data_IF_462792631297
#
_entry.id   IF_462792631297
#
_cell.length_a   1.000
_cell.length_b   1.000
_cell.length_c   1.000
_cell.angle_alpha   90.00
_cell.angle_beta   90.00
_cell.angle_gamma   90.00
#
_symmetry.space_group_name_H-M   'P 1'
#
loop_
_entity.id
_entity.type
_entity.pdbx_description
1 polymer ?
#
# COMPACT_ATOMS: atom_id res chain seq x y z
N UNK A 1 -8.48 56.90 0.35
CA UNK A 1 -8.12 56.88 2.22
C UNK A 1 -9.98 56.16 2.81
N UNK A 2 -9.82 55.39 4.20
CA UNK A 2 -8.83 55.08 5.21
C UNK A 2 -9.77 54.13 5.90
N UNK A 3 -8.62 52.98 6.45
CA UNK A 3 -9.28 52.00 7.29
C UNK A 3 -10.31 52.02 8.37
N UNK A 4 -10.93 50.96 9.21
CA UNK A 4 -9.95 50.59 10.05
C UNK A 4 -11.42 49.61 10.56
N UNK A 5 -10.88 48.33 11.09
CA UNK A 5 -11.47 46.87 11.71
C UNK A 5 -11.69 47.50 12.92
N UNK A 6 -12.38 47.03 13.83
CA UNK A 6 -12.14 45.77 15.11
C UNK A 6 -12.97 45.04 15.45
N UNK A 7 -12.61 43.63 15.84
CA UNK A 7 -13.34 42.49 16.39
C UNK A 7 -14.12 42.60 17.43
N UNK A 8 -14.96 41.51 17.71
CA UNK A 8 -14.61 40.51 17.95
C UNK A 8 -15.25 39.90 18.71
N UNK A 9 -16.37 38.73 18.92
CA UNK A 9 -16.64 37.85 20.22
C UNK A 9 -17.31 37.04 19.56
N UNK A 10 -16.10 35.68 20.79
CA UNK A 10 -16.67 34.11 20.45
C UNK A 10 -17.05 33.74 21.08
N UNK A 11 -18.02 32.24 21.13
CA UNK A 11 -18.38 31.76 22.33
C UNK A 11 -19.95 31.31 22.22
N UNK A 12 -20.41 30.42 22.12
CA UNK A 12 -20.49 29.33 22.43
C UNK A 12 -21.57 27.94 21.80
N UNK A 13 -21.40 27.55 21.30
CA UNK A 13 -22.54 25.69 21.33
C UNK A 13 -21.60 25.43 20.07
N UNK A 14 -20.41 25.04 20.34
CA UNK A 14 -20.14 23.80 19.04
C UNK A 14 -20.42 22.48 18.18
N UNK A 15 -21.23 22.22 17.43
CA UNK A 15 -21.45 21.26 17.31
C UNK A 15 -22.31 21.03 15.80
N UNK A 16 -21.79 21.58 14.29
CA UNK A 16 -21.63 21.40 13.17
C UNK A 16 -20.68 21.52 12.26
N UNK A 17 -20.48 20.35 11.23
CA UNK A 17 -20.04 20.18 10.40
C UNK A 17 -18.17 21.13 10.03
N UNK A 18 -17.50 19.90 10.35
CA UNK A 18 -16.05 19.85 9.56
C UNK A 18 -16.40 18.24 8.76
N UNK A 19 -16.07 19.30 7.18
CA UNK A 19 -16.22 18.74 6.20
C UNK A 19 -15.17 17.65 5.70
N UNK A 20 -15.69 16.11 5.25
CA UNK A 20 -14.75 15.38 5.46
C UNK A 20 -13.89 15.59 3.88
N UNK A 21 -12.82 16.14 3.98
CA UNK A 21 -11.96 15.86 2.95
C UNK A 21 -11.07 15.46 3.09
N UNK A 22 -10.67 14.06 2.48
CA UNK A 22 -8.98 13.68 2.17
C UNK A 22 -9.31 12.19 2.05
N UNK A 23 -7.96 11.62 0.93
CA UNK A 23 -7.53 10.23 0.64
C UNK A 23 -6.73 9.63 1.50
N UNK A 24 -6.87 8.59 1.99
CA UNK A 24 -5.88 7.34 2.22
C UNK A 24 -5.76 7.93 3.98
N UNK A 25 -6.16 9.23 4.37
CA UNK A 25 -5.95 8.98 6.45
C UNK A 25 -5.79 7.57 6.99
N UNK A 26 -7.57 6.70 6.77
CA UNK A 26 -7.32 6.11 7.87
C UNK A 26 -6.38 5.03 7.88
N UNK A 27 -5.53 4.35 6.92
CA UNK A 27 -4.62 3.89 6.47
C UNK A 27 -3.30 3.81 7.88
N UNK A 28 -3.00 4.92 7.87
CA UNK A 28 -2.12 6.04 8.81
C UNK A 28 -2.41 5.74 9.85
N UNK A 29 -3.86 6.14 10.54
CA UNK A 29 -4.30 6.12 11.43
C UNK A 29 -4.73 5.04 12.34
N UNK A 30 -5.00 3.99 11.61
CA UNK A 30 -4.99 2.66 11.90
C UNK A 30 -3.61 2.43 12.29
N UNK A 31 -3.09 2.25 11.20
CA UNK A 31 -1.32 1.61 11.33
C UNK A 31 -0.55 2.30 12.92
N UNK A 32 -0.91 3.14 13.17
CA UNK A 32 0.11 3.70 14.07
C UNK A 32 -0.90 3.22 15.65
N UNK A 33 -2.37 2.52 15.32
CA UNK A 33 -2.77 2.04 16.68
C UNK A 33 -1.86 1.42 17.61
N UNK A 34 -1.62 1.48 18.98
CA UNK A 34 -1.25 0.05 19.52
C UNK A 34 -1.79 -1.21 19.73
N UNK A 35 -2.80 -1.36 20.09
CA UNK A 35 -4.23 -2.39 19.59
C UNK A 35 -5.75 -1.91 20.13
N UNK A 36 -5.85 -2.66 18.62
CA UNK A 36 -7.63 -2.53 18.61
C UNK A 36 -8.54 -3.02 19.71
N UNK A 37 -7.56 -4.10 20.37
CA UNK A 37 -8.29 -5.12 21.63
C UNK A 37 -9.23 -4.23 22.20
N UNK A 38 -8.79 -2.91 22.58
CA UNK A 38 -8.59 -2.44 23.80
C UNK A 38 -9.80 -1.09 23.51
N UNK A 39 -9.88 -0.46 22.04
CA UNK A 39 -10.92 0.34 21.57
C UNK A 39 -11.82 0.02 21.52
N UNK A 40 -12.14 -1.10 20.87
CA UNK A 40 -13.25 -2.23 20.36
C UNK A 40 -14.14 -2.67 21.83
N UNK A 41 -13.56 -2.46 22.93
CA UNK A 41 -14.24 -2.95 24.08
C UNK A 41 -14.45 -1.60 24.67
N UNK A 42 -14.36 -0.02 24.61
CA UNK A 42 -14.99 0.75 24.92
C UNK A 42 -16.15 0.89 24.49
N UNK A 43 -17.14 1.72 25.09
CA UNK A 43 -18.73 2.12 24.69
C UNK A 43 -18.39 2.63 23.26
N UNK A 44 -17.42 2.97 23.09
CA UNK A 44 -17.47 3.93 21.74
C UNK A 44 -16.91 3.14 20.41
N UNK A 45 -16.39 1.83 20.84
CA UNK A 45 -16.27 0.68 19.62
C UNK A 45 -15.22 1.13 18.19
N UNK A 46 -16.19 1.12 16.97
CA UNK A 46 -15.43 1.29 16.21
C UNK A 46 -16.08 3.18 15.87
N UNK A 47 -16.73 3.77 16.39
CA UNK A 47 -16.38 5.36 16.59
C UNK A 47 -15.04 6.12 17.20
N UNK A 48 -14.47 4.93 18.01
CA UNK A 48 -13.16 5.69 18.46
C UNK A 48 -12.14 5.30 17.61
N UNK A 49 -12.53 4.74 16.96
CA UNK A 49 -11.20 4.25 15.74
C UNK A 49 -10.85 5.95 14.39
N UNK A 50 -9.76 6.11 15.15
CA UNK A 50 -9.38 7.57 14.15
C UNK A 50 -9.31 7.54 12.89
N UNK A 51 -10.31 8.29 12.29
CA UNK A 51 -9.64 8.23 10.74
C UNK A 51 -10.79 7.21 9.73
N UNK A 52 -11.71 6.90 10.66
CA UNK A 52 -12.42 6.39 10.14
C UNK A 52 -13.31 7.14 9.69
N UNK A 53 -14.23 6.71 8.52
CA UNK A 53 -15.50 7.44 8.26
C UNK A 53 -16.68 6.76 8.27
N UNK A 54 -17.25 7.44 8.33
CA UNK A 54 -18.87 7.07 8.60
C UNK A 54 -19.37 5.68 8.11
N UNK A 55 -19.22 5.76 6.92
CA UNK A 55 -19.03 3.82 6.01
C UNK A 55 -18.10 3.53 6.59
N UNK A 56 -17.11 3.23 7.09
CA UNK A 56 -16.10 2.48 7.44
C UNK A 56 -16.89 1.96 8.72
N UNK A 57 -16.84 2.91 9.36
CA UNK A 57 -17.71 3.05 10.63
C UNK A 57 -18.24 1.62 10.89
N UNK A 58 -19.89 1.55 10.20
CA UNK A 58 -20.92 0.80 9.67
C UNK A 58 -19.62 -0.64 8.87
N UNK A 59 -19.09 -0.86 8.57
CA UNK A 59 -18.13 -1.82 8.10
C UNK A 59 -17.41 -2.48 9.32
N UNK A 60 -16.53 -1.70 9.83
CA UNK A 60 -16.21 -2.30 11.62
C UNK A 60 -17.74 -2.69 12.49
N UNK A 61 -18.43 -2.20 12.29
CA UNK A 61 -19.65 -2.64 13.63
C UNK A 61 -19.90 -3.80 13.01
N UNK A 62 -20.26 -3.84 12.13
CA UNK A 62 -20.75 -5.56 11.28
C UNK A 62 -19.82 -6.87 11.15
N UNK A 63 -18.41 -6.38 11.09
CA UNK A 63 -17.14 -7.25 11.13
C UNK A 63 -16.10 -6.65 11.81
N UNK A 64 -16.56 -6.53 13.25
CA UNK A 64 -15.29 -6.13 14.47
C UNK A 64 -14.09 -7.30 14.77
N UNK A 65 -14.29 -8.13 14.69
CA UNK A 65 -13.37 -9.36 14.16
C UNK A 65 -12.45 -9.00 13.38
N UNK A 66 -12.38 -8.22 12.25
CA UNK A 66 -11.29 -8.53 11.47
C UNK A 66 -10.97 -7.47 10.88
N UNK A 67 -10.93 -6.42 12.26
CA UNK A 67 -10.27 -5.10 11.99
C UNK A 67 -8.93 -5.48 12.22
N UNK A 68 -8.71 -5.83 13.34
CA UNK A 68 -7.22 -6.52 13.74
C UNK A 68 -6.42 -6.98 12.21
N UNK A 69 -6.84 -7.53 11.43
CA UNK A 69 -6.68 -8.45 9.76
C UNK A 69 -6.34 -6.11 9.69
N UNK A 70 -7.07 -5.79 9.40
CA UNK A 70 -7.41 -4.21 8.92
C UNK A 70 -6.49 -3.38 8.97
N UNK A 71 -6.04 -3.42 10.01
CA UNK A 71 -4.60 -2.28 10.80
C UNK A 71 -3.29 -3.26 10.25
N UNK A 72 -3.18 -4.77 10.33
CA UNK A 72 -2.15 -5.17 9.84
C UNK A 72 -1.80 -5.00 8.26
N UNK A 73 -2.90 -4.88 7.66
CA UNK A 73 -3.46 -4.86 6.67
C UNK A 73 -2.86 -3.16 6.27
N UNK A 74 -3.16 -2.35 7.01
CA UNK A 74 -2.72 -0.59 6.54
C UNK A 74 -0.94 -0.44 7.00
N UNK A 75 -0.78 -1.43 8.32
CA UNK A 75 0.79 -1.18 8.77
C UNK A 75 1.76 -2.10 7.43
N UNK A 76 1.45 -2.90 6.73
CA UNK A 76 1.94 -3.96 5.59
C UNK A 76 1.74 -2.65 4.70
N UNK A 77 0.71 -1.71 4.01
CA UNK A 77 0.55 -1.13 3.17
C UNK A 77 1.77 0.04 3.53
N UNK A 78 1.86 0.42 4.39
CA UNK A 78 2.94 1.31 4.61
C UNK A 78 4.25 1.37 4.63
N UNK A 79 4.63 0.34 5.23
CA UNK A 79 6.09 -0.07 5.20
C UNK A 79 6.42 -0.89 4.18
N UNK A 80 5.29 -1.24 3.14
CA UNK A 80 5.89 -1.58 1.90
C UNK A 80 6.03 -0.34 0.66
N UNK A 81 5.37 0.92 1.11
CA UNK A 81 5.60 1.62 0.27
C UNK A 81 6.59 2.61 0.80
N UNK A 82 7.26 3.15 2.19
CA UNK A 82 7.80 3.18 2.63
C UNK A 82 9.14 2.25 2.07
N UNK A 83 9.50 0.61 1.88
CA UNK A 83 10.31 0.00 1.06
C UNK A 83 10.67 0.22 -0.17
N UNK A 84 9.36 0.51 -0.88
CA UNK A 84 9.20 0.85 -2.26
C UNK A 84 10.34 2.45 -2.93
N UNK A 85 9.88 3.02 -2.06
CA UNK A 85 10.66 4.73 -2.18
C UNK A 85 11.25 5.02 -1.52
N UNK A 86 12.09 3.95 -0.54
CA UNK A 86 13.23 4.84 0.30
C UNK A 86 14.56 5.64 -0.60
N UNK A 87 14.58 5.53 -1.08
CA UNK A 87 15.46 5.91 -2.58
C UNK A 87 15.25 6.92 -3.25
N UNK A 88 14.16 7.17 -3.22
CA UNK A 88 12.93 8.77 -4.27
C UNK A 88 13.06 9.63 -3.21
N UNK A 89 12.91 10.83 -4.00
CA UNK A 89 12.48 12.36 -3.39
C UNK A 89 11.48 12.09 -2.64
N UNK A 90 10.37 11.72 -3.42
CA UNK A 90 8.79 11.66 -2.11
C UNK A 90 9.51 9.47 -1.54
N UNK A 91 9.98 9.46 -0.09
CA UNK A 91 9.74 8.34 0.64
C UNK A 91 8.81 7.94 1.24
N UNK A 92 7.53 8.00 0.54
CA UNK A 92 6.02 7.74 1.77
C UNK A 92 6.41 8.20 3.12
N UNK A 93 7.12 9.00 3.72
CA UNK A 93 7.43 9.59 5.35
C UNK A 93 5.78 10.56 5.56
N UNK A 94 5.06 11.16 3.92
CA UNK A 94 4.40 12.11 4.06
C UNK A 94 3.25 11.51 4.69
N UNK A 95 3.20 10.13 4.91
CA UNK A 95 2.46 9.37 5.60
C UNK A 95 2.82 9.06 7.59
N UNK A 96 3.42 9.94 8.17
CA UNK A 96 4.18 9.57 9.14
C UNK A 96 3.80 10.94 10.28
N UNK A 97 3.44 12.27 9.37
CA UNK A 97 3.60 13.31 9.87
C UNK A 97 1.87 14.12 9.93
N UNK A 98 0.93 13.41 9.86
CA UNK A 98 -0.38 13.54 10.27
C UNK A 98 -1.26 13.86 11.39
N UNK A 99 -0.05 14.60 12.27
CA UNK A 99 -1.13 15.10 13.49
C UNK A 99 -1.40 16.62 13.40
N UNK A 100 -2.48 17.52 12.66
CA UNK A 100 -3.50 17.92 12.77
C UNK A 100 -4.51 17.87 11.34
N UNK A 101 -5.76 18.38 12.20
CA UNK A 101 -6.79 19.40 11.32
C UNK A 101 -6.50 19.97 10.32
N UNK A 102 -5.94 19.79 9.26
CA UNK A 102 -6.20 20.75 8.29
C UNK A 102 -5.09 20.46 7.11
N UNK A 103 -4.97 20.62 5.86
CA UNK A 103 -4.29 20.48 4.81
C UNK A 103 -4.75 19.19 4.00
N UNK A 104 -5.47 19.35 2.28
CA UNK A 104 -5.93 18.83 1.60
C UNK A 104 -4.24 17.89 1.19
N UNK A 105 -4.10 16.40 1.14
CA UNK A 105 -3.51 15.27 1.19
C UNK A 105 -2.83 15.79 -0.09
N UNK A 106 -1.47 16.30 -0.01
CA UNK A 106 -0.88 17.21 -1.06
C UNK A 106 -1.04 16.44 -2.51
N UNK A 107 -0.52 15.24 -2.27
CA UNK A 107 -0.71 14.14 -3.49
C UNK A 107 -1.61 14.14 -4.06
N UNK A 108 -2.58 14.45 -3.79
CA UNK A 108 -4.40 13.75 -4.10
C UNK A 108 -4.40 14.15 -5.68
N UNK A 109 -4.10 12.93 -5.94
CA UNK A 109 -4.40 12.66 -8.04
C UNK A 109 -3.62 12.82 -8.30
N UNK A 110 -2.48 12.93 -7.77
CA UNK A 110 -0.95 12.37 -8.46
C UNK A 110 -0.34 11.04 -8.13
N UNK A 111 0.39 10.17 -8.96
CA UNK A 111 1.18 9.16 -9.48
C UNK A 111 1.25 8.68 -8.12
N UNK A 112 1.81 9.52 -6.79
CA UNK A 112 2.14 8.97 -5.77
C UNK A 112 1.04 8.52 -4.72
N UNK A 113 -0.08 9.08 -4.75
CA UNK A 113 -1.24 8.75 -4.60
C UNK A 113 -1.82 7.25 -5.10
N UNK A 114 -2.05 6.98 -6.21
CA UNK A 114 -2.68 6.17 -7.35
C UNK A 114 -1.91 5.32 -6.44
N UNK A 115 -0.47 4.97 -6.05
CA UNK A 115 0.36 3.91 -5.34
C UNK A 115 -0.18 3.81 -4.33
N UNK A 116 -0.61 4.82 -3.06
CA UNK A 116 -1.05 4.67 -2.13
C UNK A 116 -2.38 3.81 -1.96
N UNK A 117 -3.27 4.39 -2.87
CA UNK A 117 -4.42 3.72 -2.98
C UNK A 117 -4.18 1.72 -3.52
N UNK A 118 -3.86 2.29 -4.41
CA UNK A 118 -3.66 0.64 -4.82
C UNK A 118 -2.69 -0.29 -3.81
N UNK A 119 -1.71 -0.24 -3.07
CA UNK A 119 -1.19 -0.57 -1.62
C UNK A 119 -1.96 -0.69 -0.39
N UNK A 120 -2.75 0.26 -0.43
CA UNK A 120 -3.73 0.18 0.45
C UNK A 120 -4.44 -0.76 0.55
N UNK A 121 -5.46 -0.56 -0.98
CA UNK A 121 -6.52 -1.92 -0.76
C UNK A 121 -5.91 -2.93 -1.10
N UNK A 122 -4.92 -3.50 -1.63
CA UNK A 122 -4.40 -4.62 -1.89
C UNK A 122 -3.79 -5.09 -0.53
N UNK A 123 -3.15 -4.41 0.65
CA UNK A 123 -2.89 -4.63 1.92
C UNK A 123 -4.13 -5.24 2.77
N UNK A 124 -5.07 -4.30 2.48
CA UNK A 124 -6.40 -4.68 3.46
C UNK A 124 -6.85 -6.45 3.02
N UNK A 125 -6.70 -6.37 1.79
CA UNK A 125 -6.89 -7.51 1.02
C UNK A 125 -5.87 -8.95 1.09
N UNK A 126 -4.89 -8.53 1.33
CA UNK A 126 -3.96 -9.37 2.04
C UNK A 126 -4.39 -9.70 3.55
N UNK A 127 -4.13 -8.98 4.01
CA UNK A 127 -4.18 -8.92 5.79
C UNK A 127 -5.69 -9.86 5.89
N UNK A 128 -6.74 -9.74 5.60
CA UNK A 128 -7.74 -10.58 5.70
C UNK A 128 -8.30 -11.22 5.21
N UNK A 129 -7.16 -11.91 3.65
CA UNK A 129 -7.79 -13.04 3.07
C UNK A 129 -6.83 -14.42 4.18
N UNK A 130 -5.77 -13.83 4.51
CA UNK A 130 -4.61 -14.43 5.25
C UNK A 130 -5.16 -14.72 6.60
N UNK A 131 -5.43 -13.77 7.29
CA UNK A 131 -6.44 -13.97 8.72
C UNK A 131 -7.76 -14.83 8.76
N UNK A 132 -8.13 -15.00 7.09
CA UNK A 132 -9.31 -15.87 6.98
C UNK A 132 -8.80 -17.32 6.66
N UNK A 133 -8.35 -17.53 6.20
CA UNK A 133 -7.27 -19.12 6.03
C UNK A 133 -6.29 -19.50 7.06
N UNK A 134 -5.92 -18.78 8.11
CA UNK A 134 -5.10 -18.77 9.68
C UNK A 134 -6.53 -19.82 10.32
N UNK A 135 -7.72 -18.98 10.14
CA UNK A 135 -8.59 -18.96 10.94
C UNK A 135 -9.08 -18.53 12.19
N UNK A 136 -8.42 -17.36 11.85
CA UNK A 136 -8.75 -16.04 12.97
C UNK A 136 -10.13 -14.97 12.72
N UNK A 137 -10.61 -15.61 11.97
CA UNK A 137 -12.16 -15.08 11.78
C UNK A 137 -13.19 -15.86 11.56
N UNK A 138 -14.18 -15.60 12.30
CA UNK A 138 -15.28 -16.97 11.38
C UNK A 138 -16.08 -16.65 10.57
N UNK A 139 -16.33 -15.57 10.40
CA UNK A 139 -17.30 -15.35 9.04
C UNK A 139 -16.31 -15.75 7.95
N UNK A 140 -15.07 -16.74 8.08
CA UNK A 140 -14.55 -17.48 6.57
C UNK A 140 -13.78 -17.91 6.86
N UNK A 141 -13.32 -18.61 5.84
CA UNK A 141 -12.09 -19.65 6.21
C UNK A 141 -11.59 -19.81 4.68
N UNK A 142 -10.78 -20.89 4.96
CA UNK A 142 -10.20 -21.46 3.29
C UNK A 142 -11.16 -21.35 1.91
N UNK A 143 -11.02 -21.11 0.83
CA UNK A 143 -11.66 -21.32 -0.66
C UNK A 143 -11.89 -23.06 -0.64
N UNK A 144 -13.29 -23.10 -0.48
CA UNK A 144 -13.93 -24.18 -0.52
C UNK A 144 -13.85 -24.60 -2.12
N UNK A 145 -14.31 -23.75 -3.01
CA UNK A 145 -14.31 -23.99 -4.69
C UNK A 145 -13.02 -24.95 -4.83
N UNK A 146 -11.94 -24.56 -4.51
CA UNK A 146 -10.66 -25.49 -5.18
C UNK A 146 -10.35 -27.06 -4.56
N UNK A 147 -10.80 -27.92 -4.85
CA UNK A 147 -10.90 -29.27 -4.62
C UNK A 147 -10.78 -29.82 -5.95
N UNK A 148 -10.36 -31.27 -5.87
CA UNK A 148 -10.27 -32.23 -6.62
C UNK A 148 -8.96 -32.13 -7.13
N UNK A 149 -8.89 -32.86 -8.77
CA UNK A 149 -7.47 -32.69 -9.36
C UNK A 149 -7.30 -31.65 -10.50
N UNK A 150 -6.40 -31.43 -10.46
CA UNK A 150 -6.17 -29.90 -11.90
C UNK A 150 -6.34 -30.31 -13.20
N UNK A 151 -6.84 -29.36 -13.80
CA UNK A 151 -7.02 -30.37 -15.16
C UNK A 151 -5.78 -30.36 -15.18
N UNK A 152 -5.07 -30.92 -16.54
CA UNK A 152 -4.17 -31.44 -17.20
C UNK A 152 -3.92 -30.24 -18.10
N UNK A 153 -2.49 -29.44 -18.15
CA UNK A 153 -2.13 -27.98 -18.94
C UNK A 153 -2.39 -29.03 -20.39
N UNK A 154 -2.86 -27.94 -20.95
CA UNK A 154 -2.50 -28.35 -22.75
C UNK A 154 -1.20 -28.07 -23.20
N UNK A 155 -0.42 -28.98 -24.00
CA UNK A 155 1.16 -29.40 -23.76
C UNK A 155 1.63 -27.82 -24.41
N UNK A 156 0.79 -26.74 -24.71
CA UNK A 156 1.25 -25.61 -25.80
C UNK A 156 1.71 -24.68 -24.44
N UNK A 157 1.55 -24.85 -23.17
CA UNK A 157 2.26 -23.73 -22.68
C UNK A 157 3.99 -23.28 -22.79
N UNK A 158 3.66 -22.36 -23.09
CA UNK A 158 4.97 -21.46 -23.98
C UNK A 158 5.92 -21.57 -22.35
N UNK A 159 7.49 -22.02 -22.67
CA UNK A 159 8.37 -22.18 -21.61
C UNK A 159 8.67 -20.76 -20.84
N UNK A 160 7.71 -19.68 -21.39
CA UNK A 160 8.70 -18.41 -20.92
C UNK A 160 7.98 -17.51 -19.51
N UNK A 161 6.78 -18.45 -18.88
CA UNK A 161 6.53 -18.30 -17.29
C UNK A 161 7.59 -18.84 -16.27
N UNK A 162 8.93 -17.87 -16.17
CA UNK A 162 9.59 -18.51 -15.14
C UNK A 162 9.14 -18.33 -13.43
N UNK A 163 7.72 -18.29 -13.30
CA UNK A 163 7.20 -18.24 -12.17
C UNK A 163 5.71 -19.07 -12.14
N UNK A 164 6.21 -20.21 -12.26
CA UNK A 164 4.69 -21.36 -11.74
C UNK A 164 5.16 -22.25 -11.36
N UNK A 165 5.09 -23.06 -10.25
CA UNK A 165 5.23 -24.62 -10.07
C UNK A 165 3.94 -25.22 -10.93
N UNK A 166 3.77 -25.71 -11.91
CA UNK A 166 2.64 -26.06 -12.77
C UNK A 166 3.57 -27.10 -13.13
N UNK A 167 3.11 -28.27 -12.66
CA UNK A 167 3.76 -29.67 -13.21
C UNK A 167 2.92 -29.90 -14.58
N UNK A 168 3.51 -30.17 -15.61
CA UNK A 168 3.35 -30.94 -16.81
C UNK A 168 2.38 -31.82 -16.46
N UNK A 169 2.08 -32.63 -15.53
CA UNK A 169 1.16 -33.44 -15.14
C UNK A 169 -0.18 -33.38 -14.06
N UNK A 170 -0.88 -33.42 -14.41
CA UNK A 170 -2.47 -33.42 -12.93
C UNK A 170 -1.95 -33.32 -11.40
N UNK A 171 -2.33 -32.21 -11.09
CA UNK A 171 -1.83 -32.45 -9.29
C UNK A 171 -3.33 -32.32 -8.79
N UNK A 172 -3.24 -33.26 -7.74
CA UNK A 172 -4.40 -32.45 -6.46
C UNK A 172 -4.27 -31.61 -5.64
N UNK A 173 -5.61 -30.52 -5.86
CA UNK A 173 -5.94 -29.54 -4.77
C UNK A 173 -5.60 -29.99 -3.11
N UNK A 174 -5.33 -29.98 -1.83
CA UNK A 174 -5.06 -30.31 -1.16
C UNK A 174 -4.66 -28.62 0.17
N UNK A 175 -4.90 -29.09 1.86
CA UNK A 175 -4.92 -27.99 2.10
C UNK A 175 -5.58 -26.74 2.41
N UNK A 176 -5.28 -25.54 2.74
CA UNK A 176 -5.81 -24.50 2.54
C UNK A 176 -5.46 -24.19 1.73
N UNK A 177 -6.16 -23.50 0.71
CA UNK A 177 -6.50 -22.14 0.09
C UNK A 177 -6.83 -20.88 0.79
N UNK A 178 -6.28 -20.41 -0.23
CA UNK A 178 -6.53 -18.45 0.23
C UNK A 178 -7.44 -18.57 -0.63
N UNK A 179 -8.57 -17.80 0.47
CA UNK A 179 -10.36 -17.16 -0.01
C UNK A 179 -9.91 -16.33 -0.68
N UNK A 180 -9.18 -15.61 -1.80
CA UNK A 180 -9.10 -14.31 -2.34
C UNK A 180 -9.80 -13.39 -2.15
N UNK A 181 -11.40 -14.16 -2.94
CA UNK A 181 -12.46 -13.81 -3.23
C UNK A 181 -12.85 -12.67 -1.91
N UNK A 182 -12.91 -13.83 -0.93
CA UNK A 182 -13.47 -12.76 0.50
C UNK A 182 -12.60 -11.08 0.93
N UNK A 183 -11.19 -11.60 1.12
CA UNK A 183 -10.50 -10.32 1.52
C UNK A 183 -10.97 -9.09 0.08
N UNK A 184 -11.10 -9.94 -1.06
CA UNK A 184 -11.78 -8.52 -2.15
C UNK A 184 -12.85 -8.22 -2.06
N UNK A 185 -14.02 -8.64 -1.44
CA UNK A 185 -14.70 -8.31 -1.20
C UNK A 185 -15.21 -7.69 0.03
N UNK A 186 -14.39 -8.05 1.28
CA UNK A 186 -14.29 -7.22 2.27
C UNK A 186 -13.46 -5.75 2.06
N UNK A 187 -12.18 -5.54 1.00
CA UNK A 187 -11.70 -4.26 1.21
C UNK A 187 -12.10 -3.82 0.15
N UNK A 188 -12.83 -3.91 -1.22
CA UNK A 188 -14.32 -3.38 -1.69
C UNK A 188 -14.71 -2.38 -0.70
N UNK A 189 -15.60 -3.61 0.43
CA UNK A 189 -16.78 -2.73 1.01
C UNK A 189 -15.90 -1.43 2.15
N UNK A 190 -14.42 -1.73 2.54
CA UNK A 190 -13.87 -0.93 3.62
C UNK A 190 -13.22 -0.18 3.13
N UNK A 191 -12.76 0.13 1.76
CA UNK A 191 -11.78 0.70 0.97
C UNK A 191 -12.70 2.03 0.51
N UNK A 192 -13.85 1.15 -0.48
CA UNK A 192 -14.40 1.70 -1.89
C UNK A 192 -15.45 2.61 -1.30
N UNK A 193 -16.20 2.11 -0.06
CA UNK A 193 -17.47 2.95 0.16
C UNK A 193 -17.50 4.37 0.13
N UNK A 194 -16.34 4.72 1.00
CA UNK A 194 -16.08 6.34 1.14
C UNK A 194 -15.52 7.25 -0.49
N UNK A 195 -15.43 6.44 -1.08
CA UNK A 195 -14.80 7.23 -2.34
C UNK A 195 -16.47 7.10 -3.22
N UNK A 196 -17.25 5.69 -3.07
CA UNK A 196 -18.80 5.97 -3.64
C UNK A 196 -19.53 6.71 -2.84
N UNK A 197 -19.41 6.68 -1.98
CA UNK A 197 -20.38 7.95 -0.97
C UNK A 197 -20.15 9.48 -1.60
N UNK A 198 -18.87 9.65 -2.20
CA UNK A 198 -18.42 11.04 -2.77
C UNK A 198 -18.80 11.48 -3.96
N UNK A 199 -19.93 10.28 -4.61
CA UNK A 199 -20.25 10.21 -5.55
C UNK A 199 -19.47 10.37 -7.20
N UNK A 200 -19.89 9.55 -8.13
CA UNK A 200 -19.58 9.09 -9.52
C UNK A 200 -19.21 10.49 -10.46
N UNK A 201 -19.66 11.60 -9.85
CA UNK A 201 -19.11 12.75 -10.31
C UNK A 201 -17.57 13.42 -9.70
N UNK A 202 -17.06 12.93 -9.03
CA UNK A 202 -15.69 13.13 -8.87
C UNK A 202 -14.99 12.23 -9.52
N UNK A 203 -13.79 12.96 -10.65
CA UNK A 203 -12.65 12.66 -11.00
C UNK A 203 -11.71 12.00 -10.28
N UNK A 204 -11.63 12.09 -9.26
CA UNK A 204 -10.40 11.77 -8.10
C UNK A 204 -11.52 10.62 -7.61
N UNK A 205 -12.56 10.78 -7.09
CA UNK A 205 -12.93 8.91 -6.74
C UNK A 205 -12.98 8.22 -8.14
N UNK A 206 -13.71 8.28 -9.19
CA UNK A 206 -13.26 7.60 -9.54
C UNK A 206 -11.95 6.93 -10.33
N UNK A 207 -10.42 7.99 -10.21
CA UNK A 207 -9.55 7.54 -10.02
C UNK A 207 -8.73 6.58 -8.85
N UNK A 208 -9.57 7.25 -7.60
CA UNK A 208 -9.27 6.04 -6.46
C UNK A 208 -9.88 4.73 -6.80
N UNK A 209 -11.10 4.52 -7.10
CA UNK A 209 -11.62 3.46 -7.45
C UNK A 209 -10.77 2.55 -8.29
N UNK A 210 -10.21 3.16 -9.44
CA UNK A 210 -9.80 2.21 -10.59
C UNK A 210 -8.34 1.98 -9.95
N UNK A 211 -7.67 2.48 -9.31
CA UNK A 211 -6.27 2.32 -8.50
C UNK A 211 -6.37 1.09 -7.48
N UNK A 212 -7.65 1.67 -6.44
CA UNK A 212 -7.38 0.50 -5.39
C UNK A 212 -8.08 -1.02 -6.17
N UNK A 213 -8.77 -0.95 -7.22
CA UNK A 213 -9.40 -2.03 -7.89
C UNK A 213 -7.82 -2.75 -8.73
N UNK A 214 -7.16 -1.93 -9.11
CA UNK A 214 -5.42 -2.82 -9.95
C UNK A 214 -4.57 -3.24 -8.78
N UNK A 215 -4.92 -2.54 -7.61
CA UNK A 215 -4.38 -3.08 -5.84
C UNK A 215 -4.67 -4.56 -6.09
N UNK A 216 -6.11 -4.43 -5.86
CA UNK A 216 -6.87 -5.92 -5.86
C UNK A 216 -6.37 -7.22 -6.31
N UNK A 217 -5.69 -6.84 -7.67
CA UNK A 217 -5.64 -8.08 -9.18
C UNK A 217 -4.48 -8.30 -8.29
N UNK A 218 -4.30 -8.74 -7.60
CA UNK A 218 -3.21 -9.46 -7.24
C UNK A 218 -3.29 -11.27 -8.05
N UNK A 219 -2.51 -12.35 -8.21
CA UNK A 219 -2.36 -12.94 -8.79
C UNK A 219 -2.20 -14.41 -7.44
N UNK A 220 -3.01 -15.08 -7.06
CA UNK A 220 -2.60 -16.13 -6.15
C UNK A 220 -1.04 -17.08 -7.01
N UNK A 221 -0.12 -17.84 -5.76
CA UNK A 221 0.73 -18.82 -6.59
C UNK A 221 0.34 -19.71 -5.58
N UNK A 222 0.92 -20.98 -6.78
CA UNK A 222 0.62 -22.30 -6.23
C UNK A 222 1.74 -22.55 -5.23
N UNK A 223 1.69 -23.09 -4.51
CA UNK A 223 2.50 -23.65 -3.48
C UNK A 223 2.46 -25.31 -3.41
N UNK A 224 3.08 -26.01 -3.22
CA UNK A 224 3.24 -27.84 -3.47
C UNK A 224 3.77 -28.34 -2.21
N UNK A 225 3.49 -29.36 -1.86
CA UNK A 225 4.28 -30.50 -0.74
C UNK A 225 5.56 -30.93 -1.65
N UNK A 226 6.32 -31.53 -0.62
CA UNK A 226 7.58 -32.30 -1.46
C UNK A 226 8.38 -32.02 -0.37
N UNK A 227 9.46 -33.03 -0.20
CA UNK A 227 10.47 -32.58 0.31
C UNK A 227 11.62 -31.67 -0.37
N UNK A 228 12.39 -30.99 0.88
CA UNK A 228 13.11 -30.00 0.34
C UNK A 228 12.24 -28.79 -0.60
N UNK A 229 10.74 -28.76 -0.80
CA UNK A 229 10.03 -27.84 -1.73
C UNK A 229 9.83 -28.20 -3.02
N UNK A 230 10.61 -29.74 -2.96
CA UNK A 230 10.27 -29.97 -5.00
C UNK A 230 8.61 -30.41 -4.95
N UNK A 231 8.24 -30.14 -6.17
CA UNK A 231 6.91 -30.49 -6.74
C UNK A 231 6.63 -32.02 -7.26
N UNK A 232 7.36 -32.65 -6.08
CA UNK A 232 7.26 -34.31 -6.85
C UNK A 232 6.34 -35.33 -6.13
N UNK A 233 5.78 -34.33 -4.92
CA UNK A 233 4.33 -34.41 -4.72
C UNK A 233 3.31 -33.69 -4.88
N UNK A 234 2.54 -34.22 -5.87
CA UNK A 234 1.27 -33.70 -6.71
C UNK A 234 0.29 -33.13 -6.17
N UNK A 235 0.63 -32.83 -4.44
CA UNK A 235 -0.62 -32.03 -3.70
C UNK A 235 -0.05 -30.22 -3.38
N UNK A 236 -0.97 -29.40 -4.23
CA UNK A 236 -0.76 -27.98 -3.81
C UNK A 236 -1.88 -27.43 -3.85
N UNK A 237 -1.56 -25.95 -3.19
CA UNK A 237 -2.90 -24.84 -2.77
C UNK A 237 -2.32 -23.88 -2.98
N UNK A 238 -3.25 -22.97 -3.59
CA UNK A 238 -3.26 -21.38 -3.81
C UNK A 238 -2.90 -20.51 -2.53
N UNK A 239 -2.13 -20.26 -2.85
CA UNK A 239 -1.41 -19.12 -1.78
C UNK A 239 -1.58 -17.54 -2.32
N UNK A 240 -1.58 -16.69 -1.27
CA UNK A 240 -1.29 -15.20 -1.18
C UNK A 240 0.55 -15.28 -1.14
N UNK A 241 0.77 -14.19 -2.60
CA UNK A 241 2.41 -14.29 -2.97
C UNK A 241 2.79 -13.58 -1.67
N UNK A 242 4.05 -13.43 -1.30
CA UNK A 242 4.43 -12.60 -0.28
C UNK A 242 4.40 -11.06 -0.40
N UNK A 243 3.99 -10.43 0.41
CA UNK A 243 3.46 -8.82 0.15
C UNK A 243 4.48 -7.88 -0.41
N UNK A 244 5.94 -8.40 -0.57
CA UNK A 244 6.81 -7.93 -1.13
C UNK A 244 7.03 -7.76 -2.77
N UNK A 245 6.50 -9.31 -3.28
CA UNK A 245 6.26 -9.52 -4.77
C UNK A 245 5.03 -8.42 -5.17
N UNK A 246 3.98 -8.61 -4.01
CA UNK A 246 3.02 -7.56 -4.56
C UNK A 246 3.39 -5.60 -4.83
N UNK A 247 4.13 -5.33 -3.94
CA UNK A 247 4.87 -4.31 -3.80
C UNK A 247 5.70 -4.02 -5.03
N UNK A 248 6.39 -5.11 -5.46
CA UNK A 248 6.98 -4.65 -6.89
C UNK A 248 6.32 -4.71 -7.91
N UNK A 249 5.59 -5.82 -7.75
CA UNK A 249 4.48 -5.47 -8.86
C UNK A 249 3.85 -4.04 -9.38
N UNK A 250 2.92 -3.49 -8.16
CA UNK A 250 2.52 -2.12 -8.17
C UNK A 250 3.60 -1.00 -8.38
N UNK A 251 4.94 -1.32 -8.35
CA UNK A 251 5.78 -0.50 -7.95
C UNK A 251 6.27 -0.21 -9.62
N UNK A 252 6.01 -1.00 -10.49
CA UNK A 252 6.36 -1.56 -11.72
C UNK A 252 5.03 -0.41 -12.76
N UNK A 253 4.12 -0.74 -12.10
CA UNK A 253 2.78 0.02 -12.59
C UNK A 253 3.05 1.54 -12.19
N UNK A 254 3.65 1.84 -11.10
CA UNK A 254 3.55 2.78 -10.84
C UNK A 254 4.58 3.94 -11.84
N UNK A 255 5.81 3.30 -12.17
CA UNK A 255 6.39 3.83 -13.09
C UNK A 255 5.93 4.33 -14.61
N UNK A 256 4.98 3.03 -14.99
CA UNK A 256 4.13 3.31 -15.98
C UNK A 256 2.72 3.74 -16.05
N UNK A 257 2.57 4.51 -15.04
CA UNK A 257 0.87 5.21 -14.82
C UNK A 257 0.95 5.84 -15.88
N UNK A 258 -0.48 5.67 -15.95
CA UNK A 258 -1.15 6.76 -17.20
C UNK A 258 -1.51 7.83 -16.40
N UNK A 259 -1.63 9.32 -16.77
CA UNK A 259 -2.00 10.71 -16.81
C UNK A 259 -3.84 10.48 -17.09
N UNK A 260 -4.70 10.93 -16.95
CA UNK A 260 -5.57 10.84 -17.40
C UNK A 260 -6.77 11.86 -17.26
N UNK A 261 -7.40 12.21 -17.97
CA UNK A 261 -8.51 13.54 -17.64
C UNK A 261 -9.73 13.21 -17.92
N UNK A 262 -10.84 13.88 -16.71
CA UNK A 262 -12.16 13.49 -17.34
C UNK A 262 -12.87 13.90 -18.53
N UNK A 263 -13.76 12.89 -19.18
CA UNK A 263 -14.21 12.91 -20.27
C UNK A 263 -15.43 12.65 -20.02
N UNK A 264 -16.87 13.37 -20.56
CA UNK A 264 -18.05 12.98 -20.67
C UNK A 264 -18.51 12.14 -21.74
N UNK A 265 -19.07 10.99 -21.72
CA UNK A 265 -19.82 10.35 -22.28
C UNK A 265 -21.07 10.11 -22.05
N UNK A 266 -22.17 10.52 -23.13
CA UNK A 266 -23.54 10.92 -22.61
C UNK A 266 -24.03 11.38 -20.71
N UNK A 267 -24.67 10.37 -20.39
CA UNK A 267 -24.43 11.04 -18.64
C UNK A 267 -23.36 10.42 -17.86
N UNK A 268 -22.79 9.90 -18.32
CA UNK A 268 -21.34 9.19 -17.67
C UNK A 268 -20.25 10.00 -17.62
N UNK A 269 -19.62 10.23 -16.77
CA UNK A 269 -17.93 10.63 -16.06
C UNK A 269 -17.09 8.94 -16.70
N UNK A 270 -16.26 9.51 -17.32
CA UNK A 270 -14.96 8.17 -17.85
C UNK A 270 -13.37 8.72 -17.54
N UNK A 271 -12.74 8.61 -17.10
CA UNK A 271 -11.39 8.84 -17.27
C UNK A 271 -10.59 8.17 -18.56
N UNK A 272 -10.10 9.43 -18.96
CA UNK A 272 -9.40 8.95 -20.70
C UNK A 272 -7.88 9.18 -20.39
N UNK A 273 -7.15 8.68 -21.35
CA UNK A 273 -5.70 9.45 -21.58
C UNK A 273 -5.93 10.53 -21.94
N UNK A 274 -4.93 11.43 -21.21
CA UNK A 274 -4.69 12.69 -21.64
C UNK A 274 -4.65 13.23 -23.15
N UNK A 275 -3.19 12.28 -23.65
CA UNK A 275 -2.84 12.08 -24.71
C UNK A 275 -3.14 10.64 -25.52
N UNK A 276 -4.03 11.01 -26.75
CA UNK A 276 -4.31 10.05 -27.52
C UNK A 276 -3.07 8.89 -28.36
N UNK A 277 -1.75 9.55 -27.96
CA UNK A 277 -0.75 8.62 -28.28
C UNK A 277 -0.20 7.38 -27.60
N UNK A 278 -1.05 7.22 -26.72
CA UNK A 278 -1.01 6.34 -25.45
C UNK A 278 -1.99 5.53 -25.67
N UNK A 279 -1.61 4.33 -25.45
CA UNK A 279 -2.10 3.12 -25.40
C UNK A 279 -3.74 3.37 -24.33
N UNK A 280 -4.75 2.73 -24.58
CA UNK A 280 -5.75 3.26 -23.06
C UNK A 280 -5.26 2.25 -22.15
N UNK A 281 -5.37 2.36 -20.89
CA UNK A 281 -5.19 1.74 -19.42
C UNK A 281 -5.92 1.14 -19.49
N UNK A 282 -5.10 -0.31 -18.86
CA UNK A 282 -5.65 -1.40 -18.71
C UNK A 282 -6.75 -1.59 -16.94
N UNK A 283 -7.35 -2.48 -16.48
CA UNK A 283 -7.81 -2.49 -15.27
C UNK A 283 -6.41 -2.87 -14.38
N UNK A 284 -4.99 -3.45 -14.73
CA UNK A 284 -3.94 -3.49 -14.09
C UNK A 284 -3.05 -2.00 -13.57
N UNK A 285 -4.01 -1.13 -14.61
CA UNK A 285 -2.41 0.10 -14.78
C UNK A 285 -3.20 1.03 -13.80
N UNK A 286 -1.74 1.67 -13.30
CA UNK A 286 -2.27 3.08 -12.19
C UNK A 286 -2.81 3.95 -13.01
N UNK A 287 -3.64 4.87 -12.42
CA UNK A 287 -3.87 6.13 -13.45
C UNK A 287 -3.89 7.76 -12.46
N UNK A 288 -3.49 8.36 -12.86
CA UNK A 288 -3.31 9.84 -11.82
C UNK A 288 -4.12 11.14 -12.92
N UNK A 289 -4.55 11.51 -12.14
CA UNK A 289 -5.21 13.36 -12.92
C UNK A 289 -4.09 14.20 -12.74
N UNK A 290 -3.09 14.47 -11.68
CA UNK A 290 -2.51 15.76 -11.69
C UNK A 290 -1.44 15.66 -11.38
N UNK A 291 -0.20 16.54 -12.33
CA UNK A 291 1.63 15.98 -11.97
C UNK A 291 1.57 16.15 -10.67
N UNK A 292 3.01 14.86 -10.42
CA UNK A 292 3.75 15.19 -8.92
C UNK A 292 4.26 16.80 -8.86
N UNK A 293 4.09 17.37 -7.74
CA UNK A 293 4.95 18.79 -7.32
C UNK A 293 6.47 17.90 -7.03
N UNK A 294 7.01 19.07 -7.04
CA UNK A 294 8.46 19.13 -7.41
C UNK A 294 8.55 18.72 -5.66
N UNK A 295 9.62 17.45 -5.22
CA UNK A 295 10.19 17.09 -3.56
C UNK A 295 10.78 17.37 -3.25
N UNK A 296 11.78 18.17 -4.05
CA UNK A 296 12.88 18.98 -3.78
C UNK A 296 13.28 19.69 -2.44
N UNK A 297 12.24 20.54 -1.96
CA UNK A 297 12.86 21.57 -1.17
C UNK A 297 11.16 21.70 -0.44
N UNK A 298 11.39 22.12 0.83
CA UNK A 298 9.95 21.69 1.88
C UNK A 298 8.75 22.39 1.44
N UNK A 299 7.92 21.89 1.18
CA UNK A 299 6.29 22.79 1.16
C UNK A 299 5.37 22.14 1.74
N UNK A 300 4.78 23.20 3.08
CA UNK A 300 4.38 22.44 3.92
C UNK A 300 2.80 22.51 3.73
N UNK A 301 2.59 23.43 2.62
CA UNK A 301 1.19 23.80 2.11
C UNK A 301 0.33 22.75 1.09
N UNK A 302 1.91 21.58 0.31
CA UNK A 302 1.50 20.45 -0.15
C UNK A 302 2.70 19.64 0.31
N UNK A 303 2.77 19.86 2.12
CA UNK A 303 3.21 18.49 2.61
C UNK A 303 4.19 17.81 2.09
N UNK A 304 5.37 18.51 1.65
CA UNK A 304 6.25 17.80 1.20
C UNK A 304 7.31 18.54 1.64
N UNK A 305 8.20 17.05 2.00
CA UNK A 305 9.08 17.46 3.18
C UNK A 305 10.66 17.88 2.99
N UNK A 306 10.58 17.91 1.66
CA UNK A 306 11.94 18.30 0.97
C UNK A 306 13.11 17.22 1.14
N UNK A 307 14.11 17.20 0.28
CA UNK A 307 15.39 15.89 0.72
C UNK A 307 16.34 16.64 1.76
N UNK A 308 16.63 17.57 2.23
CA UNK A 308 17.37 17.53 3.12
C UNK A 308 17.34 16.59 4.39
N UNK A 309 18.98 16.73 4.75
CA UNK A 309 19.20 15.76 5.72
C UNK A 309 19.21 14.20 5.34
N UNK A 310 18.41 14.04 3.99
CA UNK A 310 18.63 12.26 3.71
C UNK A 310 19.80 12.11 3.19
N UNK A 311 19.76 10.77 3.52
CA UNK A 311 21.40 10.16 3.08
C UNK A 311 21.38 9.30 1.75
N UNK A 312 22.29 9.56 0.96
CA UNK A 312 22.33 9.75 -0.75
C UNK A 312 23.47 8.84 -0.83
N UNK A 313 23.64 8.11 -2.01
CA UNK A 313 24.60 7.58 -2.34
C UNK A 313 25.29 7.80 -3.37
N UNK A 314 26.78 8.21 -3.14
CA UNK A 314 27.63 9.19 -4.05
C UNK A 314 28.52 8.31 -5.02
N UNK A 315 28.15 7.00 -5.23
CA UNK A 315 28.40 6.45 -6.12
C UNK A 315 27.66 6.19 -7.21
N UNK A 316 26.17 6.27 -7.03
CA UNK A 316 24.93 6.00 -7.78
C UNK A 316 24.43 7.22 -8.39
N UNK A 317 24.78 6.66 -9.78
CA UNK A 317 23.94 7.61 -10.76
C UNK A 317 22.46 7.62 -10.97
N UNK A 318 21.87 6.60 -10.56
CA UNK A 318 20.47 6.74 -10.01
C UNK A 318 19.72 7.62 -9.07
N UNK A 319 18.56 7.49 -8.63
CA UNK A 319 17.68 8.15 -8.05
C UNK A 319 17.88 8.16 -6.39
N UNK A 320 19.04 7.22 -6.12
CA UNK A 320 19.50 7.11 -4.93
C UNK A 320 20.79 8.16 -4.68
N UNK A 321 21.20 8.51 -5.82
CA UNK A 321 22.45 9.26 -6.28
C UNK A 321 21.96 10.81 -5.42
N UNK A 322 23.52 10.86 -4.94
CA UNK A 322 23.82 12.77 -3.91
C UNK A 322 23.61 13.37 -5.10
N UNK A 323 23.58 13.65 -6.38
CA UNK A 323 23.47 14.25 -7.34
C UNK A 323 21.85 14.96 -7.41
N UNK A 324 21.24 13.30 -8.05
CA UNK A 324 19.93 13.19 -8.41
C UNK A 324 18.84 13.98 -6.71
N UNK A 325 19.10 12.76 -5.68
CA UNK A 325 18.10 12.99 -4.60
C UNK A 325 18.31 14.47 -3.53
N UNK A 326 19.75 14.66 -4.01
CA UNK A 326 19.60 16.18 -3.24
C UNK A 326 19.72 17.65 -3.92
N UNK A 327 19.20 17.33 -5.52
CA UNK A 327 18.46 18.36 -6.26
C UNK A 327 19.85 19.55 -6.56
N UNK A 328 21.03 19.23 -6.45
CA UNK A 328 22.06 19.97 -7.00
C UNK A 328 22.79 20.79 -5.93
N UNK A 329 22.17 21.10 -4.38
CA UNK A 329 22.57 21.47 -3.26
C UNK A 329 23.89 20.83 -2.87
N UNK A 330 24.49 20.14 -3.29
CA UNK A 330 25.40 19.22 -2.94
C UNK A 330 24.91 18.54 -1.40
N UNK A 331 26.09 17.59 -0.86
CA UNK A 331 26.08 16.66 0.36
C UNK A 331 26.70 17.27 1.42
N UNK A 332 26.75 16.92 2.39
CA UNK A 332 27.62 16.42 3.63
C UNK A 332 28.06 15.00 3.76
N UNK A 333 29.72 15.20 3.68
CA UNK A 333 30.44 13.55 4.18
C UNK A 333 30.48 13.69 5.71
N UNK A 334 29.67 12.60 6.66
CA UNK A 334 30.77 11.88 7.89
C UNK A 334 30.82 10.89 7.89
N UNK A 335 31.79 10.91 8.47
CA UNK A 335 32.03 9.17 9.11
C UNK A 335 31.49 8.58 10.21
N UNK A 336 30.93 7.60 10.40
CA UNK A 336 29.65 7.08 11.18
C UNK A 336 30.34 5.58 11.28
N UNK A 337 30.55 4.92 12.76
CA UNK A 337 30.69 4.04 13.38
C UNK A 337 29.22 3.15 13.02
N UNK A 338 29.59 2.07 12.04
CA UNK A 338 28.71 0.73 12.00
C UNK A 338 29.15 -0.48 12.29
N UNK A 339 27.81 -0.86 13.37
CA UNK A 339 28.09 -2.29 13.67
C UNK A 339 27.41 -3.52 13.20
N UNK A 340 28.23 -4.22 12.63
CA UNK A 340 27.79 -5.07 12.00
C UNK A 340 27.78 -7.08 12.55
N UNK A 341 26.92 -7.84 12.21
CA UNK A 341 27.36 -8.97 12.91
C UNK A 341 28.34 -9.49 11.31
N UNK A 342 29.44 -9.88 11.86
CA UNK A 342 30.39 -10.31 11.26
C UNK A 342 30.98 -12.15 11.87
N UNK A 343 31.65 -12.60 10.93
CA UNK A 343 31.99 -14.13 10.98
C UNK A 343 31.43 -15.10 11.87
N UNK A 344 30.29 -15.12 11.20
CA UNK A 344 29.22 -15.39 11.72
C UNK A 344 29.40 -17.64 11.53
N UNK A 345 29.32 -18.06 12.92
CA UNK A 345 29.40 -19.56 12.52
C UNK A 345 28.22 -19.91 13.21
N UNK A 346 27.61 -21.18 12.70
CA UNK A 346 26.73 -22.40 12.62
C UNK A 346 27.38 -23.00 13.51
N UNK A 347 26.50 -23.21 14.58
CA UNK A 347 26.77 -24.49 15.67
C UNK A 347 25.18 -25.41 15.39
N UNK A 348 26.15 -26.49 14.81
CA UNK A 348 24.77 -27.84 14.93
C UNK A 348 24.32 -27.91 16.18
N UNK A 349 23.01 -28.00 16.27
CA UNK A 349 22.11 -27.73 17.25
C UNK A 349 21.30 -26.40 17.50
N UNK A 350 21.58 -25.85 15.84
CA UNK A 350 20.47 -24.74 15.72
C UNK A 350 20.84 -22.61 16.11
N UNK A 351 21.65 -22.52 16.56
CA UNK A 351 22.42 -21.56 16.59
C UNK A 351 23.02 -21.01 15.63
N UNK A 352 23.15 -19.61 15.31
CA UNK A 352 24.39 -19.22 14.58
C UNK A 352 24.68 -17.69 15.88
N UNK A 353 26.29 -18.16 16.02
CA UNK A 353 26.94 -16.84 16.36
C UNK A 353 27.81 -16.51 16.05
N UNK A 354 27.46 -14.99 16.28
CA UNK A 354 27.99 -13.74 15.33
C UNK A 354 28.88 -13.08 15.85
N UNK A 355 30.30 -12.13 15.77
CA UNK A 355 31.13 -11.79 16.50
C UNK A 355 30.29 -10.22 15.94
N UNK A 356 30.53 -8.88 16.67
CA UNK A 356 30.36 -7.67 16.15
C UNK A 356 31.42 -6.97 15.66
N UNK A 357 31.36 -6.67 14.30
CA UNK A 357 32.65 -5.68 14.03
C UNK A 357 32.02 -4.23 14.06
N UNK A 358 32.81 -4.02 14.21
CA UNK A 358 32.68 -2.27 13.98
C UNK A 358 33.42 -1.70 12.63
N UNK A 359 32.93 -1.04 11.89
CA UNK A 359 33.59 0.03 10.74
C UNK A 359 33.25 1.14 10.59
N UNK A 360 33.83 2.05 9.93
CA UNK A 360 33.96 3.17 9.95
C UNK A 360 33.63 3.55 8.53
N UNK A 361 32.39 3.98 8.43
CA UNK A 361 31.85 4.43 7.03
C UNK A 361 31.66 5.70 6.48
N UNK A 362 31.67 6.49 5.24
CA UNK A 362 31.53 7.24 4.91
C UNK A 362 29.49 7.83 4.32
N UNK A 363 29.14 8.24 5.21
CA UNK A 363 27.97 8.72 5.02
C UNK A 363 27.85 9.88 4.67
N UNK A 364 26.77 9.81 3.62
CA UNK A 364 26.55 11.10 3.00
C UNK A 364 25.34 11.76 3.04
N UNK A 365 24.56 12.56 3.48
CA UNK A 365 23.43 13.53 3.30
C UNK A 365 23.18 15.10 2.69
N UNK A 366 22.26 14.85 2.18
CA UNK A 366 21.90 16.10 1.23
C UNK A 366 21.80 17.38 2.43
N UNK A 367 22.37 18.64 1.76
CA UNK A 367 22.43 19.88 2.03
C UNK A 367 20.94 20.53 1.80
#
# INVERSE_FOLDING_TARGET
>A
TGRANPAGFCGLLGLQCWQAHQGCPWSLYLAKQPSLRAILRDPRGCEGLRGLVEEQVRVCRRQVEAMDAVKRGAELAVEECQHQFHSRRWNCSTLQGLQTHAISHPTSGTRESAFIHAISAAGVAFAVTRACSRGELEKCGCDRKIRGVSPEAPSRASPSSSHGCFPSAGFQWSGCSDNLSYGIAFSQAFVDNPERSRGISSSRALMNLHNNEAGRKVRLECKCHGVSGSCEVRTCWKVMPPFRKVGNILKEKFEGATEVHPKRVGSRKLLVPKSSRFKPYTAHDLVYLLASPDFCDRDPRHGVFGTYGRRCNRTSPAMDGCELLCCGRGFHTAQAEVVERCSCKFRWCCSVKCKQCRHLVEVHSCR
#
